data_IF_313443876796
#
_entry.id   IF_313443876796
#
_cell.length_a   1.000
_cell.length_b   1.000
_cell.length_c   1.000
_cell.angle_alpha   90.00
_cell.angle_beta   90.00
_cell.angle_gamma   90.00
#
_symmetry.space_group_name_H-M   'P 1'
#
loop_
_entity.id
_entity.type
_entity.pdbx_description
1 polymer ?
#
# COMPACT_ATOMS: atom_id res chain seq x y z
N UNK A 1 9.03 -9.82 21.37
CA UNK A 1 9.16 -8.31 20.36
C UNK A 1 8.19 -8.58 18.93
N UNK A 2 7.33 -7.72 18.53
CA UNK A 2 6.66 -8.08 17.34
C UNK A 2 7.14 -8.08 16.23
N UNK A 3 7.27 -8.36 15.06
CA UNK A 3 8.11 -8.69 14.07
C UNK A 3 7.11 -7.77 13.10
N UNK A 4 7.53 -7.33 12.00
CA UNK A 4 7.55 -6.21 11.25
C UNK A 4 5.80 -6.90 10.79
N UNK A 5 5.78 -7.82 10.18
CA UNK A 5 5.36 -9.18 9.49
C UNK A 5 3.92 -8.97 10.43
N UNK A 6 4.02 -9.72 11.50
CA UNK A 6 2.88 -9.69 12.61
C UNK A 6 1.92 -8.06 12.37
N UNK A 7 2.98 -7.06 13.08
CA UNK A 7 2.34 -5.79 13.33
C UNK A 7 1.75 -5.22 11.83
N UNK A 8 2.04 -5.61 10.74
CA UNK A 8 1.28 -5.23 9.15
C UNK A 8 -0.26 -6.06 9.70
N UNK A 9 0.21 -7.32 10.26
CA UNK A 9 -1.01 -8.69 10.06
C UNK A 9 -2.00 -8.06 10.68
N UNK A 10 -1.88 -7.67 12.10
CA UNK A 10 -2.29 -7.34 12.84
C UNK A 10 -3.38 -5.87 12.44
N UNK A 11 -2.58 -4.85 12.16
CA UNK A 11 -3.27 -3.63 11.42
C UNK A 11 -4.44 -3.51 10.47
N UNK A 12 -4.04 -4.41 9.59
CA UNK A 12 -4.97 -4.69 8.26
C UNK A 12 -6.17 -5.14 9.15
N UNK A 13 -5.78 -6.48 10.05
CA UNK A 13 -7.27 -6.55 10.32
C UNK A 13 -7.97 -5.97 11.39
N UNK A 14 -7.44 -5.22 12.35
CA UNK A 14 -8.19 -4.27 13.13
C UNK A 14 -8.92 -3.48 12.36
N UNK A 15 -8.25 -2.81 11.25
CA UNK A 15 -9.35 -1.39 10.61
C UNK A 15 -9.91 -2.40 9.38
N UNK A 16 -10.13 -3.45 9.13
CA UNK A 16 -10.76 -4.35 8.00
C UNK A 16 -12.06 -4.67 8.91
N UNK A 17 -12.02 -5.19 10.12
CA UNK A 17 -12.71 -5.52 11.33
C UNK A 17 -14.02 -4.24 11.48
N UNK A 18 -13.15 -3.18 11.84
CA UNK A 18 -13.75 -2.05 12.23
C UNK A 18 -14.43 -1.62 11.00
N UNK A 19 -14.37 -1.16 9.56
CA UNK A 19 -14.56 -0.55 8.69
C UNK A 19 -15.33 -1.58 7.72
N UNK A 20 -14.92 -2.60 7.78
CA UNK A 20 -15.55 -3.66 6.77
C UNK A 20 -15.36 -3.67 5.56
N UNK A 21 -13.70 -3.12 4.98
CA UNK A 21 -13.03 -2.58 4.19
C UNK A 21 -11.36 -2.66 4.51
N UNK A 22 -11.06 -3.10 3.22
CA UNK A 22 -9.54 -2.88 2.85
C UNK A 22 -9.36 -1.38 1.98
N UNK A 23 -10.40 -0.92 1.35
CA UNK A 23 -9.58 0.23 1.00
C UNK A 23 -8.73 1.41 1.38
N UNK A 24 -7.34 1.86 0.86
CA UNK A 24 -6.36 2.61 1.79
C UNK A 24 -7.15 4.02 1.61
N UNK A 25 -7.49 4.60 1.17
CA UNK A 25 -8.38 5.72 1.32
C UNK A 25 -9.11 6.13 3.05
N UNK A 26 -10.16 4.81 2.62
CA UNK A 26 -11.31 4.43 3.89
C UNK A 26 -10.79 4.37 5.15
N UNK A 27 -9.71 3.71 5.06
CA UNK A 27 -8.64 3.56 6.14
C UNK A 27 -7.76 4.43 6.59
N UNK A 28 -7.13 5.57 5.98
CA UNK A 28 -6.55 6.58 5.86
C UNK A 28 -7.71 8.02 6.45
N UNK A 29 -8.81 8.37 6.29
CA UNK A 29 -9.91 8.62 6.80
C UNK A 29 -9.89 8.76 8.12
N UNK A 30 -10.33 7.57 7.89
CA UNK A 30 -10.95 6.94 9.85
C UNK A 30 -9.65 6.76 10.72
N UNK A 31 -8.47 6.72 10.45
CA UNK A 31 -6.73 7.02 10.85
C UNK A 31 -6.89 8.55 11.45
N UNK A 32 -7.59 9.34 10.21
CA UNK A 32 -7.12 10.83 11.09
C UNK A 32 -6.16 11.20 9.91
N UNK A 33 -5.60 10.82 8.86
CA UNK A 33 -4.99 10.43 7.80
C UNK A 33 -5.34 11.61 6.86
N UNK A 34 -4.76 13.28 6.11
CA UNK A 34 -5.73 13.80 5.47
C UNK A 34 -5.19 13.06 4.08
N UNK A 35 -5.76 13.35 3.26
CA UNK A 35 -5.67 12.84 1.46
C UNK A 35 -5.69 14.07 1.03
N UNK A 36 -4.42 14.28 0.08
CA UNK A 36 -4.70 15.30 -1.51
C UNK A 36 -4.14 14.80 -2.42
N UNK A 37 -4.10 15.58 -3.72
CA UNK A 37 -3.59 15.22 -4.92
C UNK A 37 -3.28 16.65 -5.38
N UNK A 38 -2.24 16.74 -6.53
CA UNK A 38 -1.61 18.01 -6.84
C UNK A 38 -0.65 17.47 -7.73
N UNK A 39 0.18 18.51 -8.55
CA UNK A 39 1.18 18.13 -9.03
C UNK A 39 2.27 17.67 -8.68
N UNK A 40 2.75 16.99 -8.68
CA UNK A 40 4.13 15.97 -8.21
C UNK A 40 5.27 15.46 -9.48
N UNK A 41 5.21 16.02 -10.66
CA UNK A 41 6.00 15.99 -11.55
C UNK A 41 6.01 14.45 -11.72
N UNK A 42 7.58 13.70 -11.63
CA UNK A 42 7.39 12.27 -11.51
C UNK A 42 7.51 11.63 -10.03
N UNK A 43 7.26 12.28 -9.69
CA UNK A 43 6.65 11.23 -8.05
C UNK A 43 5.31 10.98 -7.98
N UNK A 44 5.00 9.49 -7.73
CA UNK A 44 3.37 8.97 -7.74
C UNK A 44 2.45 9.25 -6.62
N UNK A 45 3.63 9.60 -5.27
CA UNK A 45 3.04 10.13 -4.04
C UNK A 45 4.02 10.09 -3.01
N UNK A 46 3.76 11.20 -2.14
CA UNK A 46 4.19 10.78 -0.92
C UNK A 46 3.76 11.07 0.65
N UNK A 47 4.53 11.08 1.66
CA UNK A 47 3.89 10.63 2.87
C UNK A 47 4.42 12.07 3.67
N UNK A 48 3.79 12.26 4.85
CA UNK A 48 4.49 13.82 5.37
C UNK A 48 3.58 13.73 6.62
N UNK A 49 4.35 14.29 7.63
CA UNK A 49 4.19 14.66 9.20
C UNK A 49 4.29 16.33 9.24
N UNK A 50 3.21 17.31 9.37
CA UNK A 50 2.84 18.55 9.62
C UNK A 50 2.17 18.51 10.65
N UNK A 51 3.14 19.11 11.35
CA UNK A 51 2.05 19.83 12.63
C UNK A 51 1.65 19.20 13.26
N UNK A 52 1.71 17.63 13.49
CA UNK A 52 1.02 16.76 14.29
C UNK A 52 0.21 16.19 13.25
N UNK A 53 -0.33 16.59 11.79
CA UNK A 53 -0.99 16.11 11.07
C UNK A 53 -0.59 15.43 10.21
N UNK A 54 -0.87 13.96 9.67
CA UNK A 54 -0.40 12.91 9.06
C UNK A 54 -0.84 13.45 7.20
N UNK A 55 -0.29 13.34 6.16
CA UNK A 55 -0.60 13.28 5.27
C UNK A 55 0.12 12.72 3.96
N UNK A 56 -1.17 11.87 3.35
CA UNK A 56 -1.19 11.54 1.94
C UNK A 56 -0.92 11.94 0.97
N UNK A 57 -0.25 12.37 -0.22
CA UNK A 57 -0.05 13.35 -1.03
C UNK A 57 -0.13 12.09 -2.82
N UNK A 58 -1.07 11.93 -3.66
CA UNK A 58 -0.94 11.47 -4.47
C UNK A 58 -1.18 11.91 -5.95
N UNK A 59 -0.06 11.94 -6.67
CA UNK A 59 0.46 13.07 -8.52
C UNK A 59 -1.36 12.78 -8.84
N UNK A 60 -1.90 13.85 -8.91
CA UNK A 60 -2.94 14.21 -10.07
C UNK A 60 -3.01 13.69 -11.28
N UNK A 61 -1.82 13.27 -11.68
CA UNK A 61 -1.81 12.54 -13.20
C UNK A 61 -2.05 11.20 -13.23
N UNK A 62 -2.35 10.64 -11.42
CA UNK A 62 -3.03 9.24 -11.67
C UNK A 62 -4.62 9.15 -11.36
N UNK A 63 -5.21 8.58 -12.48
CA UNK A 63 -6.57 8.41 -12.05
C UNK A 63 -6.88 7.80 -10.52
N UNK A 64 -7.92 8.16 -9.99
CA UNK A 64 -8.11 7.68 -8.62
C UNK A 64 -9.25 6.49 -9.01
N UNK A 65 -9.59 5.87 -9.99
CA UNK A 65 -9.94 4.59 -10.44
C UNK A 65 -9.27 4.36 -10.43
N UNK A 66 -7.76 4.14 -11.21
CA UNK A 66 -7.13 3.38 -11.60
C UNK A 66 -6.06 2.58 -10.36
N UNK A 67 -5.69 1.19 -10.57
CA UNK A 67 -4.99 0.37 -10.16
C UNK A 67 -3.96 0.89 -9.36
N UNK A 68 -2.96 1.96 -10.16
CA UNK A 68 -1.87 2.57 -9.58
C UNK A 68 -2.43 3.55 -8.20
N UNK A 69 -3.20 3.91 -8.63
CA UNK A 69 -3.81 4.38 -7.55
C UNK A 69 -3.73 4.47 -6.08
N UNK A 70 -4.81 3.04 -6.33
CA UNK A 70 -4.36 2.31 -5.15
C UNK A 70 -3.58 1.45 -4.49
N UNK A 71 -2.62 1.45 -5.80
CA UNK A 71 -1.09 0.58 -4.84
C UNK A 71 -0.14 2.15 -3.94
N UNK A 72 -0.38 3.50 -4.79
CA UNK A 72 0.43 4.25 -3.96
C UNK A 72 -0.26 4.67 -3.12
N UNK A 73 -1.72 5.01 -2.66
CA UNK A 73 -2.20 5.28 -1.61
C UNK A 73 -2.43 3.81 -0.69
N UNK A 74 -1.64 2.88 -0.85
CA UNK A 74 -2.14 2.03 -0.05
C UNK A 74 -0.19 1.87 0.73
N UNK A 75 0.34 1.92 -0.05
CA UNK A 75 2.14 2.05 0.26
C UNK A 75 2.29 3.79 1.26
N UNK A 76 1.93 4.79 0.49
CA UNK A 76 2.24 5.79 1.62
C UNK A 76 1.16 5.54 2.87
N UNK A 77 0.07 5.11 2.72
CA UNK A 77 -0.69 4.45 4.11
C UNK A 77 0.27 3.58 5.28
N UNK A 78 0.60 2.64 4.24
CA UNK A 78 2.07 1.79 5.02
C UNK A 78 3.19 2.82 5.72
N UNK A 79 3.73 4.04 5.22
CA UNK A 79 4.00 4.86 5.90
C UNK A 79 4.02 5.57 7.02
N UNK A 80 2.42 6.08 6.79
CA UNK A 80 1.35 6.55 8.16
C UNK A 80 1.46 5.73 8.92
N UNK A 81 1.34 4.51 9.06
CA UNK A 81 0.76 3.88 10.10
C UNK A 81 1.77 3.09 10.52
N UNK A 82 3.09 2.90 10.14
CA UNK A 82 4.82 2.18 9.92
C UNK A 82 5.74 3.27 10.55
N UNK A 83 5.83 4.64 9.90
CA UNK A 83 6.80 4.95 9.61
C UNK A 83 6.16 6.86 9.68
N UNK A 84 5.88 6.78 10.91
CA UNK A 84 4.77 8.27 11.22
C UNK A 84 5.45 9.39 11.05
N UNK A 85 6.94 8.99 11.66
CA UNK A 85 8.21 10.65 11.08
C UNK A 85 9.05 10.61 10.52
N UNK A 86 8.79 9.65 9.13
CA UNK A 86 9.62 10.05 8.65
C UNK A 86 8.58 10.50 7.18
N UNK A 87 9.68 11.47 6.71
CA UNK A 87 9.10 11.62 5.39
C UNK A 87 9.21 11.37 4.08
N UNK A 88 8.40 10.25 3.53
CA UNK A 88 8.83 9.47 2.04
C UNK A 88 8.52 10.00 0.85
N UNK A 89 9.14 9.81 0.21
CA UNK A 89 8.60 10.27 -1.61
C UNK A 89 8.44 9.14 -2.40
N UNK A 90 7.54 8.67 -3.01
CA UNK A 90 7.29 7.21 -3.72
C UNK A 90 7.16 7.75 -5.14
N UNK A 91 8.31 7.16 -6.02
CA UNK A 91 8.83 7.67 -7.67
C UNK A 91 7.61 6.32 -8.06
N UNK A 92 7.29 7.18 -9.34
CA UNK A 92 6.36 6.22 -10.22
C UNK A 92 6.56 4.96 -10.88
N UNK A 93 7.62 4.96 -11.40
CA UNK A 93 8.10 3.95 -12.10
C UNK A 93 8.92 2.52 -11.04
N UNK A 94 9.18 2.52 -10.44
CA UNK A 94 10.28 2.03 -9.71
C UNK A 94 10.17 1.56 -8.26
N UNK A 95 9.01 1.91 -7.84
CA UNK A 95 8.99 2.56 -6.12
C UNK A 95 8.95 1.04 -5.83
N UNK A 96 8.23 -0.36 -6.14
CA UNK A 96 8.46 -1.84 -5.88
C UNK A 96 9.64 -2.21 -5.67
N UNK A 97 10.35 -1.55 -6.06
CA UNK A 97 12.06 -2.51 -6.81
C UNK A 97 12.46 -1.49 -5.65
N UNK A 98 12.16 -1.11 -4.93
CA UNK A 98 12.91 0.16 -4.03
C UNK A 98 13.29 -1.19 -2.45
N UNK A 99 14.71 -0.86 -2.05
CA UNK A 99 15.31 -1.72 -0.97
C UNK A 99 15.57 -1.45 0.25
N UNK A 100 15.40 0.09 0.40
CA UNK A 100 15.51 0.56 2.13
C UNK A 100 14.94 0.04 3.16
N UNK A 101 15.02 -0.28 4.26
CA UNK A 101 13.94 -0.38 5.21
C UNK A 101 13.09 -0.08 4.59
N UNK A 102 12.22 1.10 5.05
CA UNK A 102 10.97 1.67 5.55
C UNK A 102 10.29 1.71 4.31
N UNK A 103 10.92 1.52 2.95
CA UNK A 103 10.58 1.34 1.49
C UNK A 103 9.54 0.19 1.51
N UNK A 104 10.72 -0.88 2.08
CA UNK A 104 10.30 -2.60 1.87
C UNK A 104 9.16 -2.66 2.73
N UNK A 105 9.33 -2.48 3.80
CA UNK A 105 8.10 -2.30 4.90
C UNK A 105 6.57 -1.69 4.64
N UNK A 106 6.73 -0.51 3.47
CA UNK A 106 5.40 0.30 3.59
C UNK A 106 5.07 -0.84 1.89
N UNK A 107 5.62 -1.55 1.13
CA UNK A 107 5.85 -2.29 -0.27
C UNK A 107 4.79 -3.27 0.60
N UNK A 108 5.50 -4.07 1.37
CA UNK A 108 4.96 -4.78 1.93
C UNK A 108 3.37 -4.78 2.82
N UNK A 109 3.26 -3.88 3.29
CA UNK A 109 1.95 -3.07 3.98
C UNK A 109 0.90 -3.54 2.70
N UNK A 110 1.58 -2.75 1.74
CA UNK A 110 0.55 -2.58 0.32
C UNK A 110 0.20 -3.91 -0.35
N UNK A 111 0.97 -4.58 0.09
CA UNK A 111 1.03 -6.22 -0.77
C UNK A 111 -0.15 -6.53 0.20
N UNK A 112 -0.15 -6.91 1.50
CA UNK A 112 -1.10 -7.71 2.34
C UNK A 112 -2.97 -7.31 2.15
N UNK A 113 -1.99 -5.50 2.40
CA UNK A 113 -3.47 -4.87 2.07
C UNK A 113 -4.59 -5.13 0.87
N UNK A 114 -3.68 -4.89 0.09
CA UNK A 114 -4.58 -4.70 -1.68
C UNK A 114 -4.66 -6.45 -1.92
N UNK A 115 -4.43 -7.39 -1.71
CA UNK A 115 -4.40 -8.50 -1.91
C UNK A 115 -4.15 -9.40 -0.67
N UNK A 116 -5.84 -9.61 -0.79
CA UNK A 116 -6.12 -10.44 0.23
C UNK A 116 -6.07 -11.69 0.19
N UNK A 117 -6.37 -12.88 1.15
CA UNK A 117 -6.42 -14.69 0.97
C UNK A 117 -7.11 -14.40 0.23
N UNK A 118 -8.54 -14.07 0.07
CA UNK A 118 -9.47 -14.18 -0.98
C UNK A 118 -9.56 -13.67 -2.02
N UNK A 119 -8.64 -12.99 -2.39
CA UNK A 119 -8.64 -12.71 -3.80
C UNK A 119 -7.13 -13.79 -4.14
N UNK A 120 -6.49 -13.76 -3.13
CA UNK A 120 -5.73 -15.03 -3.84
C UNK A 120 -6.45 -16.18 -3.94
N UNK A 121 -7.14 -16.57 -3.65
CA UNK A 121 -8.07 -18.07 -3.22
C UNK A 121 -8.74 -17.89 -5.20
N UNK A 122 -9.35 -16.69 -5.07
CA UNK A 122 -10.20 -16.23 -6.15
C UNK A 122 -9.36 -16.84 -7.40
N UNK A 123 -8.12 -16.54 -7.99
CA UNK A 123 -7.08 -16.21 -8.73
C UNK A 123 -6.43 -17.40 -8.65
N UNK A 124 -6.45 -18.62 -7.90
CA UNK A 124 -5.80 -19.46 -7.62
C UNK A 124 -5.38 -20.11 -8.23
N UNK A 125 -6.47 -20.30 -10.09
CA UNK A 125 -6.33 -20.94 -11.56
C UNK A 125 -5.58 -20.14 -12.25
N UNK A 126 -5.13 -18.65 -11.95
CA UNK A 126 -4.53 -17.91 -12.59
C UNK A 126 -2.77 -17.77 -12.82
N UNK A 127 -2.38 -17.38 -13.73
CA UNK A 127 -0.67 -17.64 -13.53
C UNK A 127 -0.67 -15.90 -13.23
N UNK A 128 0.69 -15.84 -12.43
CA UNK A 128 0.75 -14.64 -12.50
C UNK A 128 0.65 -13.54 -13.17
N UNK A 129 0.82 -13.96 -14.35
CA UNK A 129 0.83 -12.81 -15.34
C UNK A 129 -0.85 -12.50 -15.51
N UNK A 130 -1.31 -13.60 -15.78
CA UNK A 130 -3.39 -13.60 -15.83
C UNK A 130 -3.27 -12.75 -14.71
N UNK A 131 -3.30 -12.74 -13.69
CA UNK A 131 -3.54 -12.39 -12.01
C UNK A 131 -3.17 -10.58 -12.30
N UNK A 132 -2.26 -10.15 -12.75
CA UNK A 132 -1.80 -8.93 -12.86
C UNK A 132 -2.71 -8.01 -14.27
N UNK A 133 -2.55 -9.05 -15.38
CA UNK A 133 -3.79 -8.45 -16.33
C UNK A 133 -5.39 -8.29 -15.61
N UNK A 134 -5.60 -9.28 -15.15
CA UNK A 134 -7.20 -8.69 -14.35
C UNK A 134 -7.33 -7.55 -13.01
N UNK A 135 -6.60 -7.38 -12.57
CA UNK A 135 -6.66 -6.91 -11.22
C UNK A 135 -5.61 -5.40 -11.79
N UNK A 136 -5.23 -5.13 -12.30
CA UNK A 136 -3.95 -4.33 -12.41
C UNK A 136 -2.80 -3.86 -11.79
N UNK A 137 -2.99 -4.77 -11.26
CA UNK A 137 -1.62 -4.71 -9.82
C UNK A 137 -0.02 -5.21 -10.83
N UNK A 138 0.88 -4.05 -10.26
CA UNK A 138 2.65 -4.91 -10.70
C UNK A 138 2.45 -6.28 -10.23
N UNK A 139 3.43 -6.62 -10.88
CA UNK A 139 3.81 -7.95 -10.47
C UNK A 139 4.97 -7.90 -9.68
N UNK A 140 5.58 -7.31 -8.88
CA UNK A 140 6.18 -7.25 -8.07
C UNK A 140 5.41 -7.23 -6.87
N UNK A 141 4.57 -6.53 -6.87
CA UNK A 141 3.08 -6.68 -5.62
C UNK A 141 2.96 -7.84 -5.13
N UNK A 142 2.83 -8.63 -6.48
CA UNK A 142 2.11 -10.12 -6.13
C UNK A 142 3.08 -11.23 -5.67
N UNK A 143 4.27 -10.51 -5.84
CA UNK A 143 5.91 -11.41 -5.85
C UNK A 143 5.71 -11.27 -4.00
N UNK A 144 5.72 -9.88 -3.86
CA UNK A 144 5.93 -9.31 -2.17
C UNK A 144 4.81 -10.19 -1.34
N UNK A 145 3.95 -10.48 -1.98
CA UNK A 145 2.13 -11.13 -1.20
C UNK A 145 2.90 -12.33 -0.81
N UNK A 146 3.37 -12.86 -1.95
CA UNK A 146 2.98 -14.45 -1.87
C UNK A 146 4.50 -15.36 -1.06
N UNK A 147 5.65 -14.21 -2.05
CA UNK A 147 7.10 -14.42 -0.56
C UNK A 147 6.73 -14.88 0.81
N UNK A 148 5.87 -13.81 1.51
CA UNK A 148 5.12 -13.59 2.56
C UNK A 148 4.19 -15.07 3.20
N UNK A 149 3.39 -15.51 2.37
CA UNK A 149 2.56 -16.74 2.21
C UNK A 149 3.74 -18.03 2.41
N UNK A 150 4.94 -18.08 1.66
CA UNK A 150 5.53 -19.01 1.41
C UNK A 150 6.14 -18.82 3.34
N UNK A 151 6.73 -17.65 3.73
CA UNK A 151 7.47 -17.50 5.08
C UNK A 151 6.37 -17.78 6.42
N UNK A 152 5.22 -17.73 5.88
CA UNK A 152 4.13 -18.16 7.38
C UNK A 152 4.15 -19.69 6.98
#
# INVERSE_FOLDING_TARGET
METIDHKIYRLIRYYERILGTRDPIAIAKFAGIGIATMPLGNVAGYYTLVQRKRWICINEDISTDSPLFRVVAAHELGHALLHRKENCAFLKKYTLLLTSGIEREANQFAAELLISDDMLQDYSRCTSDQFCICTGYPKELLELRLKRSIMS
#
